data_IF_632285969458
#
_entry.id   IF_632285969458
#
_cell.length_a   1.000
_cell.length_b   1.000
_cell.length_c   1.000
_cell.angle_alpha   90.00
_cell.angle_beta   90.00
_cell.angle_gamma   90.00
#
_symmetry.space_group_name_H-M   'P 1'
#
loop_
_entity.id
_entity.type
_entity.pdbx_description
1 polymer ?
#
# COMPACT_ATOMS: atom_id res chain seq x y z
N UNK A 1 9.37 29.19 11.69
CA UNK A 1 8.41 28.74 11.58
C UNK A 1 8.09 27.93 12.57
N UNK A 2 6.89 28.14 13.38
CA UNK A 2 6.41 26.76 15.03
C UNK A 2 5.95 26.08 14.97
N UNK A 3 7.16 25.24 15.43
CA UNK A 3 6.80 23.71 15.79
C UNK A 3 5.32 23.70 16.08
N UNK A 4 4.13 24.94 16.34
CA UNK A 4 2.83 24.30 16.61
C UNK A 4 1.93 23.74 14.73
N UNK A 5 2.47 24.75 13.60
CA UNK A 5 1.85 24.10 12.90
C UNK A 5 2.57 22.56 12.16
N UNK A 6 3.43 22.33 12.53
CA UNK A 6 4.06 21.04 11.94
C UNK A 6 3.18 19.47 13.28
N UNK A 7 3.40 20.19 14.43
CA UNK A 7 2.68 19.17 15.23
C UNK A 7 0.55 18.98 14.47
N UNK A 8 0.10 20.14 14.74
CA UNK A 8 -1.24 20.39 13.71
C UNK A 8 -1.39 19.77 12.46
N UNK A 9 -0.14 19.79 11.51
CA UNK A 9 -0.17 18.96 10.85
C UNK A 9 0.21 17.53 10.53
N UNK A 10 0.63 16.62 11.80
CA UNK A 10 0.90 15.55 12.09
C UNK A 10 -0.34 15.08 12.75
N UNK A 11 -1.01 16.17 13.48
CA UNK A 11 -2.19 15.28 13.94
C UNK A 11 -3.27 15.45 13.03
N UNK A 12 -3.44 16.58 12.00
CA UNK A 12 -4.09 16.01 10.95
C UNK A 12 -4.66 15.05 9.94
N UNK A 13 -2.60 14.76 9.60
CA UNK A 13 -2.05 13.71 8.94
C UNK A 13 -2.44 11.98 9.79
N UNK A 14 -2.57 12.22 11.12
CA UNK A 14 -3.44 10.98 11.87
C UNK A 14 -4.25 10.78 11.65
N UNK A 15 -5.22 11.62 11.71
CA UNK A 15 -7.00 11.67 11.78
C UNK A 15 -7.50 11.34 10.09
N UNK A 16 -6.51 12.05 9.14
CA UNK A 16 -7.00 11.28 7.67
C UNK A 16 -6.32 9.99 7.25
N UNK A 17 -5.22 9.72 8.29
CA UNK A 17 -5.14 8.29 8.31
C UNK A 17 -5.97 7.36 9.04
N UNK A 18 -6.12 7.74 10.17
CA UNK A 18 -7.48 6.84 10.29
C UNK A 18 -8.53 6.48 9.73
N UNK A 19 -8.96 7.68 9.16
CA UNK A 19 -10.30 7.66 8.57
C UNK A 19 -10.57 7.41 7.49
N UNK A 20 -9.37 6.95 7.10
CA UNK A 20 -9.02 6.30 5.50
C UNK A 20 -8.74 4.85 5.91
N UNK A 21 -8.21 4.65 6.40
CA UNK A 21 -8.02 3.11 7.36
C UNK A 21 -9.37 2.55 7.28
N UNK A 22 -10.41 3.25 7.75
CA UNK A 22 -11.69 3.07 8.07
C UNK A 22 -12.50 2.81 6.73
N UNK A 23 -12.17 3.68 5.55
CA UNK A 23 -12.64 3.52 4.74
C UNK A 23 -11.92 2.83 3.48
N UNK A 24 -10.81 1.88 3.92
CA UNK A 24 -10.05 1.89 2.70
C UNK A 24 -11.20 0.46 2.04
N UNK A 25 -12.24 0.14 2.53
CA UNK A 25 -13.03 -1.14 1.93
C UNK A 25 -13.38 -0.29 0.90
N UNK A 26 -14.05 0.95 1.27
CA UNK A 26 -14.52 1.12 -0.42
C UNK A 26 -13.62 1.87 -1.26
N UNK A 27 -12.44 2.49 -0.97
CA UNK A 27 -11.42 3.20 -1.91
C UNK A 27 -10.64 2.28 -2.73
N UNK A 28 -10.32 1.02 -1.90
CA UNK A 28 -9.80 -0.20 -2.99
C UNK A 28 -10.75 -1.46 -2.85
N UNK A 29 -12.40 -1.25 -3.33
CA UNK A 29 -12.70 -1.93 -4.14
C UNK A 29 -12.67 -2.04 -5.38
N UNK A 30 -12.39 -0.99 -5.64
CA UNK A 30 -12.12 -1.04 -7.45
C UNK A 30 -10.62 -1.90 -7.84
N UNK A 31 -9.82 -2.43 -6.96
CA UNK A 31 -8.37 -3.21 -7.30
C UNK A 31 -8.89 -4.44 -7.10
N UNK A 32 -9.47 -5.08 -5.64
CA UNK A 32 -9.83 -6.31 -5.37
C UNK A 32 -11.26 -6.21 -4.68
N UNK A 33 -11.54 -7.46 -4.43
CA UNK A 33 -12.85 -7.47 -3.59
C UNK A 33 -12.48 -8.77 -2.48
N UNK A 34 -13.88 -8.65 -1.60
CA UNK A 34 -13.42 -9.71 -0.26
C UNK A 34 -12.20 -8.53 0.84
N UNK A 35 -12.03 -7.29 0.62
CA UNK A 35 -10.99 -6.90 1.16
C UNK A 35 -11.32 -7.19 2.66
N UNK A 36 -10.13 -7.61 3.36
CA UNK A 36 -10.18 -7.29 4.95
C UNK A 36 -8.56 -7.18 5.03
N UNK A 37 -8.77 -6.03 5.97
CA UNK A 37 -7.56 -5.37 6.68
C UNK A 37 -7.07 -6.35 7.99
N UNK A 38 -5.94 -6.65 8.30
CA UNK A 38 -5.02 -6.83 8.83
C UNK A 38 -4.88 -6.06 10.09
N UNK A 39 -5.56 -6.45 11.10
CA UNK A 39 -5.12 -5.99 12.35
C UNK A 39 -3.68 -6.28 12.72
N UNK A 40 -3.08 -4.86 13.98
CA UNK A 40 -1.67 -5.09 13.58
C UNK A 40 -0.89 -6.65 14.65
N UNK A 41 -1.64 -7.40 15.52
CA UNK A 41 -1.76 -8.59 15.78
C UNK A 41 -1.21 -9.36 14.89
N UNK A 42 -2.32 -9.32 13.91
CA UNK A 42 -2.09 -10.40 12.79
C UNK A 42 -1.02 -9.81 11.74
N UNK A 43 -0.83 -8.82 11.45
CA UNK A 43 0.67 -8.55 11.05
C UNK A 43 1.67 -8.75 11.55
N UNK A 44 1.70 -8.63 13.02
CA UNK A 44 3.06 -9.07 13.48
C UNK A 44 3.25 -10.70 14.23
N UNK A 45 2.28 -10.90 14.03
CA UNK A 45 2.31 -12.61 14.41
C UNK A 45 3.02 -13.17 13.00
N UNK A 46 2.17 -12.55 11.77
CA UNK A 46 2.61 -13.07 10.49
C UNK A 46 4.33 -12.52 10.12
N UNK A 47 4.86 -11.58 10.46
CA UNK A 47 6.08 -10.94 10.59
C UNK A 47 7.28 -11.97 11.10
N UNK A 48 6.82 -12.32 12.60
CA UNK A 48 7.98 -12.82 13.26
C UNK A 48 7.71 -14.15 13.11
N UNK A 49 6.40 -15.06 12.54
CA UNK A 49 6.84 -16.47 11.77
C UNK A 49 7.54 -16.33 10.58
N UNK A 50 7.33 -15.06 10.31
CA UNK A 50 8.56 -15.25 8.84
C UNK A 50 9.96 -14.82 9.01
N UNK A 51 10.36 -14.32 10.02
CA UNK A 51 11.72 -13.97 10.24
C UNK A 51 12.10 -15.18 11.37
N UNK A 52 11.36 -15.28 12.33
CA UNK A 52 11.74 -17.19 12.91
C UNK A 52 11.99 -18.58 11.89
N UNK A 53 11.09 -18.33 10.38
CA UNK A 53 11.36 -19.15 9.14
C UNK A 53 12.66 -18.59 8.85
N UNK A 54 13.48 -17.23 9.02
CA UNK A 54 14.31 -17.04 7.87
C UNK A 54 14.19 -16.50 6.49
N UNK A 55 12.92 -15.93 6.44
CA UNK A 55 12.46 -15.66 4.98
C UNK A 55 12.79 -13.99 5.01
N UNK A 56 12.02 -13.38 5.99
CA UNK A 56 12.64 -12.28 6.60
C UNK A 56 13.75 -11.80 7.56
N UNK A 57 14.22 -10.92 7.25
CA UNK A 57 15.58 -10.14 8.58
C UNK A 57 14.28 -9.05 9.14
N UNK A 58 14.96 -9.00 10.67
CA UNK A 58 14.13 -8.22 11.10
C UNK A 58 13.86 -6.69 10.46
N UNK A 59 14.92 -6.03 9.76
CA UNK A 59 14.64 -4.99 9.45
C UNK A 59 13.88 -4.71 8.16
N UNK A 60 13.21 -5.93 7.47
CA UNK A 60 12.87 -6.20 6.37
C UNK A 60 11.31 -5.93 7.39
N UNK A 61 10.66 -7.00 8.19
CA UNK A 61 9.93 -6.96 8.91
C UNK A 61 9.46 -5.57 9.44
N UNK A 62 10.24 -5.21 10.35
CA UNK A 62 9.73 -3.30 10.80
C UNK A 62 9.90 -2.94 9.45
N UNK A 63 10.11 -2.81 8.33
CA UNK A 63 9.81 -2.12 7.12
C UNK A 63 8.27 -2.06 6.71
N UNK A 64 7.98 -3.19 6.87
CA UNK A 64 6.62 -4.03 6.83
C UNK A 64 5.57 -3.68 7.54
N UNK A 65 5.93 -3.73 9.12
CA UNK A 65 5.57 -3.21 10.06
C UNK A 65 4.88 -1.62 9.76
N UNK A 66 5.94 -0.46 9.29
CA UNK A 66 5.54 0.79 9.43
C UNK A 66 4.55 1.39 7.77
N UNK A 67 4.06 0.07 7.23
CA UNK A 67 2.72 0.12 6.45
C UNK A 67 1.50 1.06 6.75
N UNK A 68 0.81 1.68 6.37
CA UNK A 68 -0.29 2.75 6.81
C UNK A 68 -1.01 1.02 6.84
N UNK A 69 -1.56 0.36 5.84
CA UNK A 69 -2.38 -0.74 6.18
C UNK A 69 -1.89 -1.73 5.06
N UNK A 70 -2.08 -2.98 5.54
CA UNK A 70 -1.70 -4.28 5.04
C UNK A 70 -3.11 -5.04 4.77
N UNK A 71 -3.68 -5.37 3.66
CA UNK A 71 -5.15 -5.88 3.26
C UNK A 71 -5.20 -6.95 2.58
N UNK A 72 -5.65 -8.48 2.70
CA UNK A 72 -5.91 -9.09 1.99
C UNK A 72 -7.07 -9.46 1.34
N UNK A 73 -7.23 -9.71 0.77
CA UNK A 73 -8.03 -9.41 -0.65
C UNK A 73 -8.29 -10.72 -2.17
N UNK A 74 -8.86 -10.13 -2.65
CA UNK A 74 -8.86 -11.58 -3.85
C UNK A 74 -8.86 -10.49 -5.39
N UNK A 75 -8.26 -10.82 -6.04
CA UNK A 75 -7.93 -10.22 -7.32
C UNK A 75 -9.48 -10.34 -8.53
N UNK A 76 -9.78 -9.28 -8.84
CA UNK A 76 -10.69 -9.34 -9.80
C UNK A 76 -10.98 -10.13 -11.07
N UNK A 77 -9.90 -9.80 -12.04
CA UNK A 77 -9.77 -10.88 -13.29
C UNK A 77 -10.15 -12.23 -12.82
N UNK A 78 -9.11 -13.04 -12.01
CA UNK A 78 -9.14 -14.33 -11.59
C UNK A 78 -9.20 -14.83 -10.52
N UNK A 79 -10.04 -14.05 -9.63
CA UNK A 79 -10.05 -14.29 -8.26
C UNK A 79 -8.81 -14.90 -7.12
N UNK A 80 -7.47 -14.49 -7.63
CA UNK A 80 -6.24 -15.10 -6.91
C UNK A 80 -6.60 -14.28 -5.33
N UNK A 81 -5.62 -15.38 -4.37
CA UNK A 81 -5.45 -14.18 -3.29
C UNK A 81 -4.57 -13.50 -3.12
N UNK A 82 -4.48 -11.95 -2.95
CA UNK A 82 -3.35 -11.38 -2.87
C UNK A 82 -3.71 -10.09 -1.84
N UNK A 83 -2.35 -9.33 -1.62
CA UNK A 83 -2.22 -8.96 -0.56
C UNK A 83 -1.98 -7.51 -0.94
N UNK A 84 -2.56 -6.40 -0.52
CA UNK A 84 -2.33 -4.37 -1.15
C UNK A 84 -1.69 -4.07 0.18
N UNK A 85 -0.29 -3.53 -0.28
CA UNK A 85 0.74 -2.78 1.21
C UNK A 85 0.28 -1.57 0.43
N UNK A 86 -0.38 -0.51 1.49
CA UNK A 86 -0.93 0.54 1.62
C UNK A 86 -0.23 1.76 1.80
N UNK A 87 -0.04 2.87 1.32
CA UNK A 87 0.54 4.15 2.14
C UNK A 87 -0.56 5.42 1.85
N UNK A 88 -0.98 5.92 2.63
CA UNK A 88 -1.94 6.83 2.64
C UNK A 88 -1.76 7.90 3.26
N UNK A 89 -2.05 9.22 2.32
CA UNK A 89 -1.01 10.49 2.55
C UNK A 89 -2.16 11.22 2.06
N UNK A 90 -2.99 13.18 2.58
CA UNK A 90 -3.22 13.87 2.28
C UNK A 90 -2.81 14.52 0.53
N UNK A 91 -1.19 14.21 0.36
CA UNK A 91 -1.16 14.57 -0.74
C UNK A 91 -0.08 13.71 -1.13
N UNK A 92 -0.05 12.61 -2.18
CA UNK A 92 1.00 11.90 -1.94
C UNK A 92 2.11 12.67 -2.70
N UNK A 93 3.10 11.96 -2.30
CA UNK A 93 4.64 12.20 -2.66
C UNK A 93 5.32 11.30 -3.41
N UNK A 94 6.11 11.01 -3.90
CA UNK A 94 7.62 10.31 -4.59
C UNK A 94 8.18 9.28 -3.03
N UNK A 95 8.06 9.59 -2.16
CA UNK A 95 8.36 8.74 -1.18
C UNK A 95 7.28 8.35 -0.75
N UNK A 96 5.84 8.57 -0.32
CA UNK A 96 4.99 7.50 -0.41
C UNK A 96 4.72 6.26 -1.26
N UNK A 97 4.82 6.57 -3.06
CA UNK A 97 5.29 5.44 -3.51
C UNK A 97 6.04 4.93 -3.57
N UNK A 98 7.64 5.27 -2.74
CA UNK A 98 8.82 4.21 -3.23
C UNK A 98 8.29 3.51 -1.79
N UNK A 99 7.68 3.73 -0.47
CA UNK A 99 7.82 2.62 0.28
C UNK A 99 6.53 1.84 0.16
N UNK A 100 5.58 2.42 -0.79
CA UNK A 100 4.64 1.53 -0.78
C UNK A 100 5.30 0.00 -2.02
N UNK A 101 5.88 0.75 -2.85
CA UNK A 101 6.40 -0.39 -3.33
C UNK A 101 7.53 -0.95 -2.74
N UNK A 102 8.45 -0.25 -2.08
CA UNK A 102 9.63 -1.69 -1.28
C UNK A 102 8.97 -2.41 -0.05
N UNK A 103 7.73 -2.09 0.44
CA UNK A 103 7.24 -2.66 1.43
C UNK A 103 6.25 -3.95 0.93
N UNK A 104 5.68 -3.39 -0.02
CA UNK A 104 5.40 -4.64 -1.09
C UNK A 104 6.38 -5.62 -1.77
N UNK A 105 6.99 -5.17 -2.18
CA UNK A 105 8.50 -6.52 -2.75
C UNK A 105 8.80 -7.33 -1.41
N UNK A 106 8.95 -7.01 -0.27
CA UNK A 106 9.69 -7.16 0.67
C UNK A 106 8.57 -8.51 1.25
N UNK A 107 7.28 -8.11 1.39
CA UNK A 107 5.99 -9.03 1.74
C UNK A 107 5.75 -9.98 1.06
N UNK A 108 6.09 -9.58 -0.67
CA UNK A 108 5.71 -10.75 -1.79
C UNK A 108 6.83 -11.82 -1.37
N UNK A 109 7.91 -11.65 -0.96
CA UNK A 109 8.79 -12.94 -0.25
C UNK A 109 8.18 -14.28 0.11
N UNK A 110 7.70 -13.74 0.87
CA UNK A 110 6.42 -14.72 1.84
C UNK A 110 5.51 -15.69 0.40
N UNK A 111 5.87 -15.76 -0.52
CA UNK A 111 5.22 -16.14 -1.51
C UNK A 111 3.84 -15.93 -1.75
N UNK A 112 3.23 -14.58 -1.71
CA UNK A 112 2.20 -13.99 -1.84
C UNK A 112 1.88 -12.88 -2.94
N UNK A 113 1.33 -12.95 -4.00
CA UNK A 113 0.89 -11.83 -4.80
C UNK A 113 0.86 -10.66 -4.04
N UNK A 114 1.53 -10.11 -4.33
CA UNK A 114 1.60 -8.39 -3.10
C UNK A 114 1.41 -6.69 -4.26
N UNK A 115 0.54 -6.22 -4.33
CA UNK A 115 0.14 -5.20 -4.81
C UNK A 115 0.52 -3.95 -4.42
N UNK A 116 1.26 -2.95 -4.63
CA UNK A 116 1.51 -1.80 -3.93
C UNK A 116 0.64 -1.23 -3.93
N UNK A 117 0.16 0.02 -3.44
CA UNK A 117 -0.93 1.32 -3.45
C UNK A 117 -0.76 2.52 -3.08
N UNK A 118 -0.65 3.31 -3.41
CA UNK A 118 -0.85 4.66 -2.66
C UNK A 118 -2.32 5.23 -2.61
N UNK A 119 -2.73 6.00 -1.81
CA UNK A 119 -3.88 6.69 -1.51
C UNK A 119 -3.74 7.82 -1.17
N UNK A 120 -4.47 9.10 -1.57
CA UNK A 120 -4.70 10.48 -0.74
C UNK A 120 -5.49 11.13 -1.53
N UNK A 121 -5.53 12.05 -1.43
CA UNK A 121 -7.06 13.30 -1.52
C UNK A 121 -6.53 13.56 -3.31
N UNK A 122 -5.43 13.77 -3.46
CA UNK A 122 -4.67 13.75 -4.90
C UNK A 122 -3.54 13.17 -5.22
N UNK A 123 -2.76 12.82 -6.30
CA UNK A 123 -1.83 12.18 -6.95
C UNK A 123 -0.93 13.22 -7.74
N UNK A 124 -0.13 14.03 -7.19
CA UNK A 124 0.70 14.86 -8.07
C UNK A 124 1.10 14.21 -9.18
N UNK A 125 1.42 14.93 -10.75
CA UNK A 125 1.77 14.59 -11.68
C UNK A 125 3.54 13.61 -11.36
N UNK A 126 4.24 14.34 -10.82
CA UNK A 126 5.27 13.45 -10.81
C UNK A 126 5.32 12.08 -9.28
N UNK A 127 3.84 12.28 -8.79
CA UNK A 127 3.97 10.63 -8.08
C UNK A 127 3.38 9.87 -8.89
N UNK A 128 2.75 10.72 -9.57
CA UNK A 128 1.77 9.80 -10.87
C UNK A 128 3.01 8.77 -11.77
N UNK A 129 3.41 9.58 -11.91
CA UNK A 129 4.51 9.26 -12.96
C UNK A 129 5.74 8.00 -12.14
N UNK A 130 5.98 8.44 -11.18
CA UNK A 130 6.93 7.32 -9.71
C UNK A 130 6.10 5.85 -9.91
N UNK A 131 4.56 5.98 -9.69
CA UNK A 131 3.96 5.07 -9.38
C UNK A 131 3.21 4.20 -10.62
N UNK A 132 3.40 4.92 -11.48
CA UNK A 132 3.54 3.68 -12.56
C UNK A 132 5.27 3.37 -13.37
N UNK A 133 5.72 4.00 -12.78
CA UNK A 133 7.33 3.69 -12.53
C UNK A 133 7.72 2.19 -12.07
N UNK A 134 7.07 2.38 -10.91
CA UNK A 134 7.24 1.19 -9.89
C UNK A 134 6.40 0.26 -9.67
N UNK A 135 5.03 0.29 -10.97
CA UNK A 135 3.92 -0.60 -11.10
C UNK A 135 3.16 -0.66 -9.85
N UNK A 136 2.73 0.88 -9.12
CA UNK A 136 1.77 1.02 -7.84
C UNK A 136 0.55 1.47 -8.24
N UNK A 137 -0.23 1.08 -7.40
CA UNK A 137 -1.69 1.48 -7.90
C UNK A 137 -2.23 2.97 -7.19
N UNK A 138 -2.92 3.58 -7.92
CA UNK A 138 -2.93 5.06 -7.42
C UNK A 138 -4.58 4.88 -7.03
N UNK A 139 -4.56 5.46 -5.49
CA UNK A 139 -6.60 5.99 -5.23
C UNK A 139 -5.92 7.62 -4.75
N UNK A 140 -7.33 7.75 -5.47
CA UNK A 140 -7.32 9.43 -5.30
C UNK A 140 -8.78 9.67 -5.62
N UNK A 141 -9.51 11.21 -4.78
CA UNK A 141 -11.02 11.24 -5.01
C UNK A 141 -11.50 11.56 -6.69
N UNK A 142 -10.45 11.30 -7.32
CA UNK A 142 -11.05 11.44 -9.16
C UNK A 142 -11.04 9.09 -9.66
N UNK A 143 -10.31 8.67 -8.34
CA UNK A 143 -11.11 7.31 -8.76
C UNK A 143 -9.40 6.54 -8.29
N UNK A 144 -9.58 5.43 -9.37
CA UNK A 144 -8.45 4.71 -9.59
C UNK A 144 -7.70 4.52 -10.45
N UNK A 145 -6.38 4.34 -10.25
CA UNK A 145 -6.01 4.67 -11.81
C UNK A 145 -4.88 3.27 -11.30
N UNK A 146 -4.67 2.20 -12.23
CA UNK A 146 -3.69 0.73 -12.15
C UNK A 146 -2.60 1.34 -12.66
N UNK A 147 -1.26 0.94 -12.26
CA UNK A 147 0.12 0.49 -12.77
C UNK A 147 -0.06 0.08 -14.56
N UNK A 148 0.86 0.40 -14.98
CA UNK A 148 1.00 0.36 -16.36
C UNK A 148 0.74 -1.38 -16.53
N UNK A 149 0.43 -2.27 -17.50
CA UNK A 149 0.28 -3.31 -16.91
C UNK A 149 1.69 -3.47 -18.12
N UNK A 150 2.53 -4.48 -18.01
CA UNK A 150 3.70 -4.98 -18.32
C UNK A 150 3.40 -4.95 -19.89
N UNK A 151 4.36 -4.50 -20.96
CA UNK A 151 3.32 -5.01 -22.51
C UNK A 151 3.35 -6.15 -22.13
N UNK A 152 2.05 -7.03 -22.88
CA UNK A 152 2.03 -8.38 -23.14
C UNK A 152 2.95 -8.32 -24.50
N UNK A 153 3.73 -9.84 -23.94
CA UNK A 153 4.36 -9.89 -25.25
C UNK A 153 3.57 -10.59 -25.80
N UNK A 154 3.27 -10.19 -27.27
CA UNK A 154 2.36 -10.16 -28.26
C UNK A 154 2.85 -11.96 -28.64
N UNK A 155 1.96 -12.55 -28.26
CA UNK A 155 2.14 -14.04 -28.44
C UNK A 155 2.25 -13.97 -30.19
N UNK A 156 3.44 -14.69 -30.28
CA UNK A 156 4.31 -15.08 -31.77
C UNK A 156 4.39 -16.70 -32.14
#
# INVERSE_FOLDING_TARGET
MSKLADWVGELRGEAFERRYREQASTRFAPIARRLRLLTGQALDDLLDDAVDAGTLTEDEAHEVRLADAVVRARRRDDGAEVVLVAEVSAGVRISDVQRAAERARILATLDRPTLPVVAGERVPPQAAEAARALGVWQVSAAGVEPPPQPPTAAAS
#
